data_IF_681732867841
#
_entry.id   IF_681732867841
#
_cell.length_a   1.000
_cell.length_b   1.000
_cell.length_c   1.000
_cell.angle_alpha   90.00
_cell.angle_beta   90.00
_cell.angle_gamma   90.00
#
_symmetry.space_group_name_H-M   'P 1'
#
loop_
_entity.id
_entity.type
_entity.pdbx_description
1 polymer ?
#
# COMPACT_ATOMS: atom_id res chain seq x y z
N UNK A 1 40.81 -4.30 -15.25
CA UNK A 1 40.39 -5.03 -14.23
C UNK A 1 39.32 -5.39 -14.06
N UNK A 2 39.60 -6.82 -12.85
CA UNK A 2 37.94 -7.60 -12.94
C UNK A 2 36.97 -6.66 -11.78
N UNK A 3 35.81 -6.30 -12.25
CA UNK A 3 34.89 -5.98 -11.19
C UNK A 3 34.52 -6.94 -10.41
N UNK A 4 34.51 -6.89 -9.25
CA UNK A 4 33.86 -7.66 -8.04
C UNK A 4 32.44 -7.99 -8.10
N UNK A 5 31.88 -9.05 -8.87
CA UNK A 5 30.50 -8.77 -9.15
C UNK A 5 30.26 -9.61 -7.37
N UNK A 6 29.21 -9.31 -7.53
CA UNK A 6 28.22 -9.49 -6.15
C UNK A 6 26.42 -10.00 -6.54
N UNK A 7 26.19 -11.04 -5.47
CA UNK A 7 24.89 -11.38 -5.63
C UNK A 7 23.76 -10.68 -4.92
N UNK A 8 22.52 -10.24 -5.33
CA UNK A 8 21.79 -9.35 -4.60
C UNK A 8 21.39 -9.93 -3.41
N UNK A 9 21.27 -9.91 -2.28
CA UNK A 9 19.86 -10.35 -1.34
C UNK A 9 18.65 -11.14 -1.87
N UNK A 10 18.07 -10.00 -2.48
CA UNK A 10 16.93 -9.91 -2.92
C UNK A 10 16.40 -10.41 -3.86
N UNK A 11 16.71 -9.96 -4.95
CA UNK A 11 16.56 -10.48 -6.29
C UNK A 11 17.49 -11.56 -7.04
N UNK A 12 18.62 -11.91 -6.11
CA UNK A 12 19.41 -12.78 -6.54
C UNK A 12 20.48 -12.60 -8.08
N UNK A 13 19.92 -11.31 -8.79
CA UNK A 13 21.12 -11.14 -9.57
C UNK A 13 22.32 -10.90 -9.22
N UNK A 14 23.11 -10.70 -10.11
CA UNK A 14 25.07 -10.41 -9.93
C UNK A 14 24.93 -9.21 -10.06
N UNK A 15 25.43 -8.38 -9.41
CA UNK A 15 25.81 -6.71 -9.80
C UNK A 15 26.90 -6.07 -9.60
N UNK A 16 27.63 -5.30 -9.84
CA UNK A 16 28.99 -4.25 -9.95
C UNK A 16 28.95 -3.49 -8.82
N UNK A 17 29.46 -3.25 -7.97
CA UNK A 17 29.08 -2.46 -6.77
C UNK A 17 30.15 -0.66 -7.44
N UNK A 18 30.74 -1.00 -8.26
CA UNK A 18 31.41 -0.10 -8.69
C UNK A 18 30.57 1.18 -9.76
N UNK A 19 29.45 0.17 -10.34
CA UNK A 19 28.33 0.75 -11.23
C UNK A 19 27.28 0.98 -10.99
N UNK A 20 26.79 -0.18 -9.84
CA UNK A 20 25.30 -0.07 -9.63
C UNK A 20 24.96 0.50 -7.98
N UNK A 21 24.04 1.18 -7.98
CA UNK A 21 24.28 1.91 -6.67
C UNK A 21 23.59 0.52 -5.33
N UNK A 22 24.03 0.15 -4.43
CA UNK A 22 23.70 -0.64 -3.38
C UNK A 22 24.09 -0.33 -2.12
N UNK A 23 23.53 -1.05 -1.08
CA UNK A 23 23.83 -1.25 0.29
C UNK A 23 24.00 -2.44 0.83
N UNK A 24 25.03 -2.13 1.60
CA UNK A 24 25.15 -3.87 2.67
C UNK A 24 24.32 -3.76 3.94
N UNK A 25 23.35 -5.31 3.81
CA UNK A 25 22.88 -5.54 4.57
C UNK A 25 23.23 -7.01 5.47
N UNK A 26 23.77 -6.85 6.87
CA UNK A 26 24.44 -7.62 7.33
C UNK A 26 25.85 -7.85 6.30
N UNK A 27 25.53 -9.27 5.89
CA UNK A 27 26.98 -9.80 5.49
C UNK A 27 26.63 -10.16 3.95
N UNK A 28 25.35 -9.13 3.57
CA UNK A 28 25.10 -9.43 2.30
C UNK A 28 24.83 -8.53 1.56
N UNK A 29 25.04 -8.03 0.28
CA UNK A 29 24.70 -6.66 -0.82
C UNK A 29 23.56 -6.64 -1.31
N UNK A 30 22.84 -6.06 -1.52
CA UNK A 30 22.11 -5.55 -2.24
C UNK A 30 21.73 -4.37 -3.30
N UNK A 31 20.80 -4.55 -4.54
CA UNK A 31 20.48 -3.02 -5.21
C UNK A 31 20.06 -2.33 -3.93
N UNK A 32 20.46 -1.27 -4.22
CA UNK A 32 19.38 0.30 -3.41
C UNK A 32 17.94 0.12 -3.28
N UNK A 33 17.61 -0.09 -4.83
CA UNK A 33 16.02 -0.18 -4.95
C UNK A 33 15.45 -1.43 -4.42
N UNK A 34 16.26 -2.48 -4.31
CA UNK A 34 15.58 -3.89 -4.29
C UNK A 34 15.54 -3.86 -2.59
N UNK A 35 16.25 -3.29 -1.62
CA UNK A 35 16.46 -3.19 -0.22
C UNK A 35 15.05 -1.82 -0.05
N UNK A 36 15.07 -1.15 -0.54
CA UNK A 36 13.69 0.25 -0.59
C UNK A 36 12.46 -0.86 -0.38
N UNK A 37 12.33 -1.31 -1.47
CA UNK A 37 11.40 -2.26 -1.93
C UNK A 37 11.10 -3.20 -0.50
N UNK A 38 12.54 -3.78 -0.66
CA UNK A 38 11.48 -4.72 0.47
C UNK A 38 11.40 -4.43 2.06
N UNK A 39 12.11 -3.20 2.46
CA UNK A 39 11.93 -1.84 3.47
C UNK A 39 10.04 -1.90 3.21
N UNK A 40 9.29 -1.24 2.48
CA UNK A 40 8.01 -1.06 2.08
C UNK A 40 7.34 -2.07 2.29
N UNK A 41 7.54 -3.36 1.57
CA UNK A 41 6.33 -4.51 1.43
C UNK A 41 6.87 -5.11 2.84
N UNK A 42 7.70 -5.08 3.73
CA UNK A 42 7.55 -5.77 5.07
C UNK A 42 6.90 -4.37 5.41
N UNK A 43 6.91 -3.31 5.51
CA UNK A 43 6.24 -2.15 6.48
C UNK A 43 4.58 -2.46 5.71
N UNK A 44 4.46 -2.45 4.81
CA UNK A 44 2.80 -2.95 4.29
C UNK A 44 2.58 -4.29 4.96
N UNK A 45 3.12 -5.32 4.81
CA UNK A 45 2.59 -6.34 5.27
C UNK A 45 2.68 -5.94 7.07
N UNK A 46 3.03 -5.50 7.77
CA UNK A 46 3.10 -4.99 8.82
C UNK A 46 1.97 -4.19 9.42
N UNK A 47 1.09 -3.37 8.33
CA UNK A 47 -0.09 -2.83 8.93
C UNK A 47 -0.95 -3.28 8.75
N UNK A 48 -1.06 -4.36 7.34
CA UNK A 48 -1.72 -5.51 7.09
C UNK A 48 -2.24 -6.68 8.38
N UNK A 49 -1.29 -7.19 8.86
CA UNK A 49 -1.60 -7.97 9.98
C UNK A 49 -1.53 -7.05 11.52
N UNK A 50 -1.30 -5.94 11.72
CA UNK A 50 -1.85 -5.10 12.63
C UNK A 50 -3.74 -5.41 12.23
N UNK A 51 -3.96 -4.56 10.91
CA UNK A 51 -5.57 -4.38 10.91
C UNK A 51 -6.14 -5.82 10.73
N UNK A 52 -5.45 -6.66 10.58
CA UNK A 52 -6.29 -8.21 10.71
C UNK A 52 -6.27 -8.01 12.38
N UNK A 53 -5.57 -7.95 12.79
CA UNK A 53 -5.20 -8.25 14.63
C UNK A 53 -6.75 -7.19 15.16
N UNK A 54 -6.30 -5.89 14.72
CA UNK A 54 -7.88 -5.10 15.27
C UNK A 54 -8.68 -5.83 14.74
N UNK A 55 -9.11 -6.03 13.45
CA UNK A 55 -10.48 -6.64 12.69
C UNK A 55 -10.83 -7.70 13.76
N UNK A 56 -10.30 -8.92 14.41
CA UNK A 56 -10.37 -9.84 14.94
C UNK A 56 -10.87 -9.79 16.27
N UNK A 57 -10.53 -8.70 17.03
CA UNK A 57 -10.31 -8.56 18.43
C UNK A 57 -11.86 -8.77 18.74
N UNK A 58 -11.96 -9.33 20.19
CA UNK A 58 -11.14 -10.09 21.25
C UNK A 58 -10.64 -11.10 20.87
N UNK A 59 -10.85 -11.49 19.20
CA UNK A 59 -10.75 -13.30 19.29
C UNK A 59 -9.56 -13.11 18.76
N UNK A 60 -8.78 -14.41 18.78
CA UNK A 60 -7.38 -14.79 17.99
C UNK A 60 -7.59 -15.35 16.64
N UNK A 61 -7.02 -14.30 15.84
CA UNK A 61 -7.15 -15.03 14.13
C UNK A 61 -6.22 -15.76 14.19
N UNK A 62 -6.67 -16.78 13.14
CA UNK A 62 -6.24 -18.06 12.82
C UNK A 62 -4.56 -17.95 11.86
N UNK A 63 -3.33 -17.67 12.53
CA UNK A 63 -2.57 -17.02 11.47
C UNK A 63 -1.98 -17.82 10.38
N UNK A 64 -2.26 -19.49 11.22
CA UNK A 64 -1.39 -20.54 10.20
C UNK A 64 -2.57 -20.34 8.87
N UNK A 65 -3.43 -20.22 8.83
CA UNK A 65 -4.35 -20.06 7.63
C UNK A 65 -4.76 -18.67 7.21
N UNK A 66 -4.54 -17.08 7.65
CA UNK A 66 -4.63 -16.12 7.28
C UNK A 66 -3.02 -16.14 6.38
N UNK A 67 -1.92 -16.75 7.02
CA UNK A 67 -0.41 -16.54 6.56
C UNK A 67 -0.30 -17.17 5.15
N UNK A 68 -1.07 -18.34 4.71
CA UNK A 68 -1.16 -18.87 3.75
C UNK A 68 -1.97 -18.17 2.63
N UNK A 69 -3.26 -18.08 3.39
CA UNK A 69 -3.85 -17.11 2.11
C UNK A 69 -3.51 -15.93 1.87
N UNK A 70 -2.18 -15.20 2.55
CA UNK A 70 -1.90 -13.82 2.00
C UNK A 70 -0.77 -14.50 1.43
N UNK A 71 0.13 -15.28 1.64
CA UNK A 71 0.74 -15.70 0.90
C UNK A 71 0.62 -15.95 -0.62
N UNK A 72 -0.48 -16.80 -1.00
CA UNK A 72 -1.09 -17.16 -2.33
C UNK A 72 -1.59 -16.30 -2.61
N UNK A 73 -2.07 -15.04 -2.43
CA UNK A 73 -2.50 -13.76 -3.03
C UNK A 73 -1.18 -13.09 -3.43
N UNK A 74 -0.18 -12.80 -2.58
CA UNK A 74 0.91 -12.16 -3.09
C UNK A 74 1.29 -13.04 -4.32
N UNK A 75 1.85 -14.23 -4.02
CA UNK A 75 2.18 -15.06 -5.24
C UNK A 75 1.51 -14.51 -6.66
N UNK A 76 -0.18 -14.57 -6.18
CA UNK A 76 -1.21 -13.92 -7.48
C UNK A 76 -0.85 -12.82 -7.97
N UNK A 77 -0.29 -11.90 -7.37
CA UNK A 77 0.42 -11.03 -7.66
C UNK A 77 -0.39 -9.38 -7.31
N UNK A 78 -1.09 -10.03 -5.93
CA UNK A 78 -1.24 -8.77 -5.27
C UNK A 78 -0.49 -8.16 -4.38
N UNK A 79 -0.62 -6.45 -4.53
CA UNK A 79 0.26 -6.40 -3.21
C UNK A 79 -0.59 -6.04 -1.64
N UNK A 80 0.23 -5.67 -0.61
CA UNK A 80 -0.08 -5.83 0.92
C UNK A 80 -1.11 -4.65 0.76
N UNK A 81 -0.83 -3.85 0.90
CA UNK A 81 -1.93 -2.59 0.45
C UNK A 81 -3.03 -2.81 0.02
N UNK A 82 -3.29 -3.40 -1.45
CA UNK A 82 -4.20 -3.69 -2.09
C UNK A 82 -5.40 -5.06 -1.37
N UNK A 83 -4.37 -5.61 -0.58
CA UNK A 83 -4.68 -6.53 0.44
C UNK A 83 -5.82 -5.78 1.52
N UNK A 84 -4.90 -5.08 2.19
CA UNK A 84 -5.68 -4.31 3.31
C UNK A 84 -6.82 -3.14 2.98
N UNK A 85 -6.73 -2.58 1.75
CA UNK A 85 -7.62 -1.91 1.27
C UNK A 85 -8.56 -2.42 1.26
N UNK A 86 -8.79 -3.32 0.66
CA UNK A 86 -10.08 -4.66 0.41
C UNK A 86 -10.72 -4.94 1.67
N UNK A 87 -10.04 -5.30 2.93
CA UNK A 87 -10.53 -5.75 3.44
C UNK A 87 -11.21 -4.14 4.31
N UNK A 88 -10.62 -3.41 4.26
CA UNK A 88 -10.72 -2.14 4.99
C UNK A 88 -12.33 -1.77 3.85
N UNK A 89 -12.47 -1.71 2.77
CA UNK A 89 -13.31 -1.53 2.34
C UNK A 89 -14.85 -2.64 2.16
N UNK A 90 -14.42 -4.17 2.42
CA UNK A 90 -15.48 -4.96 3.07
C UNK A 90 -15.82 -5.05 3.99
N UNK A 91 -14.93 -4.36 5.15
CA UNK A 91 -15.39 -4.42 6.83
C UNK A 91 -15.78 -2.88 7.01
N UNK A 92 -15.18 -2.13 6.69
CA UNK A 92 -15.60 -0.59 7.34
C UNK A 92 -16.61 -0.09 6.27
N UNK A 93 -16.19 -0.27 4.95
CA UNK A 93 -17.05 0.51 4.14
C UNK A 93 -18.59 -0.17 3.77
N UNK A 94 -18.09 -1.53 3.53
CA UNK A 94 -19.67 -2.20 3.71
C UNK A 94 -20.25 -2.72 4.86
N UNK A 95 -19.43 -2.56 5.83
CA UNK A 95 -20.41 -2.81 7.24
C UNK A 95 -20.52 -4.08 7.46
N UNK A 96 -19.60 -4.87 6.77
CA UNK A 96 -19.70 -6.75 6.83
C UNK A 96 -18.89 -7.04 8.18
N UNK A 97 -19.40 -8.43 9.00
CA UNK A 97 -19.02 -8.87 9.83
C UNK A 97 -18.08 -9.77 9.59
N UNK A 98 -17.02 -10.08 10.72
CA UNK A 98 -16.06 -10.73 10.39
C UNK A 98 -16.17 -12.39 10.60
N UNK A 99 -15.89 -13.02 9.66
CA UNK A 99 -16.46 -14.68 10.00
C UNK A 99 -15.00 -15.74 10.13
N UNK A 100 -14.58 -16.26 11.50
CA UNK A 100 -13.58 -16.26 11.52
C UNK A 100 -13.11 -17.73 11.12
N UNK A 101 -14.18 -18.62 10.39
CA UNK A 101 -14.08 -19.73 9.80
C UNK A 101 -13.26 -19.06 8.36
N UNK A 102 -13.65 -18.17 7.58
CA UNK A 102 -13.39 -18.11 6.33
C UNK A 102 -11.62 -16.98 6.22
N UNK A 103 -11.09 -16.95 7.38
CA UNK A 103 -9.93 -15.98 7.59
C UNK A 103 -10.24 -14.66 6.57
N UNK A 104 -8.78 -14.00 5.89
CA UNK A 104 -8.97 -13.19 4.81
C UNK A 104 -9.81 -13.82 3.48
N UNK A 105 -9.92 -15.04 3.13
CA UNK A 105 -10.37 -15.42 2.02
C UNK A 105 -11.49 -14.63 1.34
N UNK A 106 -11.66 -12.96 1.44
CA UNK A 106 -13.14 -12.22 1.15
C UNK A 106 -11.55 -11.45 -0.26
N UNK A 107 -10.67 -11.60 -0.06
CA UNK A 107 -9.43 -10.71 -0.49
C UNK A 107 -9.60 -10.54 -2.25
N UNK A 108 -9.33 -11.92 -2.73
CA UNK A 108 -9.56 -12.09 -4.16
C UNK A 108 -10.96 -11.97 -4.80
N UNK A 109 -12.43 -12.13 -3.90
CA UNK A 109 -13.52 -11.76 -4.50
C UNK A 109 -13.46 -10.15 -4.65
N UNK A 110 -13.33 -9.14 -3.85
CA UNK A 110 -13.58 -7.91 -3.60
C UNK A 110 -12.58 -7.09 -3.74
N UNK A 111 -10.89 -7.75 -4.06
CA UNK A 111 -9.99 -7.29 -4.69
C UNK A 111 -10.17 -5.78 -5.33
N UNK A 112 -10.66 -6.19 -6.89
CA UNK A 112 -11.04 -5.73 -7.74
C UNK A 112 -12.21 -4.57 -7.69
N UNK A 113 -12.99 -4.71 -7.16
CA UNK A 113 -14.54 -3.67 -6.67
C UNK A 113 -13.79 -2.98 -5.79
N UNK A 114 -12.74 -3.18 -4.92
CA UNK A 114 -11.84 -2.04 -3.54
C UNK A 114 -11.31 -1.17 -4.79
N UNK A 115 -10.44 -1.62 -5.50
CA UNK A 115 -9.31 -0.67 -6.42
C UNK A 115 -10.31 -0.40 -7.19
N UNK A 116 -11.00 -0.16 -7.41
CA UNK A 116 -11.90 0.58 -8.56
C UNK A 116 -12.64 1.99 -7.64
N UNK A 117 -13.11 1.65 -6.30
CA UNK A 117 -13.70 2.27 -5.23
C UNK A 117 -12.88 3.58 -4.85
N UNK A 118 -11.54 2.41 -4.52
CA UNK A 118 -9.70 3.92 -4.01
C UNK A 118 -9.55 4.58 -5.23
N UNK A 119 -10.04 4.09 -6.44
CA UNK A 119 -8.92 4.88 -7.65
C UNK A 119 -10.01 5.73 -8.08
N UNK A 120 -11.46 5.42 -7.99
CA UNK A 120 -12.46 6.67 -8.48
C UNK A 120 -12.47 7.89 -7.21
N UNK A 121 -12.23 7.41 -5.51
CA UNK A 121 -12.38 8.20 -4.63
C UNK A 121 -10.82 9.23 -5.68
N UNK A 122 -9.88 8.67 -5.34
CA UNK A 122 -8.42 9.54 -5.20
C UNK A 122 -8.55 10.10 -6.43
N UNK A 123 -9.21 9.75 -8.10
CA UNK A 123 -9.48 10.79 -9.17
C UNK A 123 -10.61 12.24 -8.77
N UNK A 124 -11.32 12.08 -7.86
CA UNK A 124 -12.17 12.58 -7.22
C UNK A 124 -11.48 13.98 -6.26
N UNK A 125 -10.74 13.48 -5.58
CA UNK A 125 -9.39 14.30 -4.77
C UNK A 125 -8.70 15.25 -5.70
N UNK A 126 -8.13 14.41 -6.71
CA UNK A 126 -6.88 14.39 -7.79
C UNK A 126 -7.81 16.21 -8.38
N UNK A 127 -8.81 15.47 -9.03
CA UNK A 127 -9.73 16.75 -9.63
C UNK A 127 -9.79 18.07 -8.76
N UNK A 128 -10.94 17.32 -7.74
CA UNK A 128 -10.88 18.64 -7.09
C UNK A 128 -9.64 19.63 -6.47
N UNK A 129 -8.49 19.18 -6.32
CA UNK A 129 -7.11 19.45 -6.08
C UNK A 129 -6.85 20.26 -6.97
N UNK A 130 -6.77 20.45 -8.67
CA UNK A 130 -6.79 20.70 -9.68
C UNK A 130 -7.09 22.50 -9.60
N UNK A 131 -8.80 21.76 -9.33
CA UNK A 131 -9.64 22.62 -9.66
C UNK A 131 -9.61 23.80 -8.72
N UNK A 132 -9.36 24.11 -7.19
CA UNK A 132 -8.87 24.87 -6.21
C UNK A 132 -7.39 25.24 -7.08
N UNK A 133 -6.51 24.98 -7.56
CA UNK A 133 -5.18 25.57 -8.08
C UNK A 133 -5.46 26.69 -8.97
N UNK A 134 -6.26 25.86 -10.01
CA UNK A 134 -7.34 27.04 -11.35
C UNK A 134 -7.93 28.73 -10.75
N UNK A 135 -8.98 27.94 -9.72
CA UNK A 135 -9.43 29.43 -9.43
C UNK A 135 -8.62 30.56 -8.54
N UNK A 136 -7.27 29.78 -7.81
CA UNK A 136 -6.33 30.83 -7.35
C UNK A 136 -5.52 31.77 -8.06
N UNK A 137 -5.45 31.35 -9.67
CA UNK A 137 -4.98 32.00 -10.74
C UNK A 137 -5.79 33.24 -11.42
N UNK A 138 -7.14 33.32 -10.49
CA UNK A 138 -8.47 34.41 -11.31
C UNK A 138 -8.67 35.31 -10.25
N UNK A 139 -8.47 35.33 -8.82
CA UNK A 139 -8.95 36.54 -8.10
C UNK A 139 -8.24 37.64 -7.87
N UNK A 140 -7.67 38.46 -8.58
CA UNK A 140 -7.19 39.84 -8.89
C UNK A 140 -7.97 40.89 -8.82
N UNK A 141 -9.59 40.55 -7.76
CA UNK A 141 -10.51 41.81 -7.47
C UNK A 141 -11.38 41.13 -5.50
N UNK A 142 -11.47 42.09 -5.22
CA UNK A 142 -11.52 41.91 -4.31
C UNK A 142 -13.13 41.18 -3.54
N UNK A 143 -13.42 40.61 -3.10
CA UNK A 143 -14.33 39.97 -2.45
C UNK A 143 -13.84 38.86 -0.78
N UNK A 144 -14.67 39.10 -0.10
CA UNK A 144 -14.15 38.51 1.29
C UNK A 144 -14.75 37.38 0.95
N UNK A 145 -13.59 36.29 1.48
CA UNK A 145 -13.95 34.91 1.35
C UNK A 145 -14.05 34.38 2.54
N UNK A 146 -15.09 33.82 3.27
CA UNK A 146 -15.19 33.03 4.24
C UNK A 146 -14.81 31.81 3.72
N UNK A 147 -13.58 32.04 4.88
CA UNK A 147 -12.61 30.47 4.31
C UNK A 147 -13.13 29.55 4.96
N UNK A 148 -14.30 28.36 5.17
CA UNK A 148 -14.43 27.24 5.46
C UNK A 148 -13.38 26.37 5.60
N UNK A 149 -12.42 26.70 6.47
CA UNK A 149 -11.21 25.34 6.78
C UNK A 149 -11.70 24.14 6.61
N UNK A 150 -12.02 23.72 5.50
CA UNK A 150 -12.11 22.29 5.44
C UNK A 150 -10.93 21.51 5.34
N UNK A 151 -10.33 20.62 6.53
CA UNK A 151 -9.27 20.22 6.77
C UNK A 151 -9.42 18.92 6.29
N UNK A 152 -8.87 19.16 5.00
CA UNK A 152 -8.92 17.67 3.86
C UNK A 152 -8.33 16.54 5.09
N UNK A 153 -8.54 15.58 5.22
CA UNK A 153 -7.81 14.78 6.17
C UNK A 153 -6.47 14.16 5.40
N UNK A 154 -5.48 14.06 5.90
CA UNK A 154 -3.96 13.85 5.26
C UNK A 154 -4.56 12.13 4.82
N UNK A 155 -5.31 12.09 3.82
CA UNK A 155 -5.02 10.91 3.42
C UNK A 155 -3.92 10.47 1.94
N UNK A 156 -3.28 9.89 2.01
CA UNK A 156 -1.89 9.90 0.83
C UNK A 156 -3.04 9.10 0.25
N UNK A 157 -2.40 9.51 -1.04
CA UNK A 157 -2.95 8.44 -2.64
C UNK A 157 -2.85 7.31 -2.46
N UNK A 158 -4.29 6.64 -2.56
CA UNK A 158 -4.26 4.75 -1.86
C UNK A 158 -3.30 4.60 -3.25
N UNK A 159 -2.61 3.42 -3.39
CA UNK A 159 -1.55 2.98 -4.86
C UNK A 159 -2.12 1.48 -4.43
N UNK A 160 -2.89 1.01 -5.38
CA UNK A 160 -2.68 -0.88 -5.73
C UNK A 160 -1.60 -1.13 -6.24
N UNK A 161 -0.91 -0.35 -6.96
CA UNK A 161 0.47 -1.03 -8.14
C UNK A 161 1.50 -0.76 -7.51
N UNK A 162 2.17 -1.78 -7.45
CA UNK A 162 4.09 -1.29 -7.53
C UNK A 162 4.41 -2.28 -8.92
#
# INVERSE_FOLDING_TARGET
MTTKKVICKYCGASFSREIEPYVKVSNRYAHKMCHEKHIEDTAQFRRLTDYIKELYSPMEPDWAMIGTQLKKYKDEGMTYYGMLYTLEFFFKVKGNKVDKDCGVGIIPYQYKKAKAYYTNINNTYTQAAKITATESINIGQKQEVIIIENKAPDKKLINFEY
#
